data_IF_806084524488
#
_entry.id   IF_806084524488
#
_cell.length_a   1.000
_cell.length_b   1.000
_cell.length_c   1.000
_cell.angle_alpha   90.00
_cell.angle_beta   90.00
_cell.angle_gamma   90.00
#
_symmetry.space_group_name_H-M   'P 1'
#
loop_
_entity.id
_entity.type
_entity.pdbx_description
1 polymer ?
#
# COMPACT_ATOMS: atom_id res chain seq x y z
N UNK A 1 23.82 2.85 38.13
CA UNK A 1 24.24 2.23 39.38
C UNK A 1 22.64 2.20 40.09
N UNK A 2 22.70 1.01 40.74
CA UNK A 2 21.97 0.49 41.19
C UNK A 2 20.71 0.36 41.71
N UNK A 3 19.58 0.02 41.34
CA UNK A 3 18.28 -0.18 42.49
C UNK A 3 17.63 -1.53 42.85
N UNK A 4 18.36 -2.47 43.04
CA UNK A 4 17.56 -3.65 43.13
C UNK A 4 16.12 -3.78 43.81
N UNK A 5 15.64 -4.86 43.89
CA UNK A 5 14.78 -5.08 45.53
C UNK A 5 13.28 -4.75 45.34
N UNK A 6 12.21 -5.51 45.53
CA UNK A 6 12.13 -6.61 46.12
C UNK A 6 10.51 -7.77 46.09
N UNK A 7 10.62 -8.73 45.69
CA UNK A 7 9.71 -9.63 45.96
C UNK A 7 8.06 -9.77 46.31
N UNK A 8 6.94 -10.30 46.16
CA UNK A 8 6.06 -10.83 47.28
C UNK A 8 5.27 -11.96 46.35
N UNK A 9 5.45 -12.69 47.18
CA UNK A 9 4.98 -14.42 46.81
C UNK A 9 3.69 -14.46 46.56
N UNK A 10 2.44 -15.29 46.10
CA UNK A 10 2.11 -16.81 46.36
C UNK A 10 0.17 -16.44 46.01
N UNK A 11 -0.40 -17.19 45.04
CA UNK A 11 -1.47 -18.06 45.64
C UNK A 11 -1.16 -19.28 45.00
N UNK A 12 -1.15 -20.41 45.48
CA UNK A 12 -1.55 -21.19 44.74
C UNK A 12 -2.97 -21.95 44.70
N UNK A 13 -3.28 -22.65 43.87
CA UNK A 13 -5.33 -23.63 43.46
C UNK A 13 -4.34 -25.03 42.73
N UNK A 14 -4.38 -25.74 43.18
CA UNK A 14 -4.35 -26.96 42.28
C UNK A 14 -5.63 -27.64 41.67
N UNK A 15 -5.43 -28.34 40.81
CA UNK A 15 -6.79 -29.33 40.58
C UNK A 15 -5.67 -30.33 39.26
N UNK A 16 -5.45 -31.87 39.95
CA UNK A 16 -5.35 -32.59 38.99
C UNK A 16 -6.47 -33.54 38.37
N UNK A 17 -6.19 -34.05 37.16
CA UNK A 17 -6.89 -35.24 36.34
C UNK A 17 -5.45 -36.03 35.20
N UNK A 18 -5.63 -37.28 35.87
CA UNK A 18 -4.69 -38.25 34.76
C UNK A 18 -5.54 -39.53 34.39
N UNK A 19 -5.72 -39.60 33.44
CA UNK A 19 -5.97 -40.73 32.90
C UNK A 19 -5.42 -41.35 31.38
N UNK A 20 -4.86 -42.45 31.24
CA UNK A 20 -4.06 -42.86 30.15
C UNK A 20 -5.12 -44.42 29.71
N UNK A 21 -5.54 -44.61 28.77
CA UNK A 21 -5.79 -45.79 28.09
C UNK A 21 -5.40 -46.00 26.81
N UNK A 22 -4.72 -47.19 26.29
CA UNK A 22 -3.52 -47.60 25.00
C UNK A 22 -4.34 -49.08 24.82
N UNK A 23 -4.07 -49.97 23.85
CA UNK A 23 -4.54 -50.96 23.04
C UNK A 23 -5.88 -51.62 22.72
N UNK A 24 -6.01 -52.38 21.51
CA UNK A 24 -5.20 -53.12 20.57
C UNK A 24 -5.80 -53.27 18.87
N UNK A 25 -5.42 -54.43 18.43
CA UNK A 25 -5.44 -54.49 16.71
C UNK A 25 -6.50 -55.45 16.33
N UNK A 26 -6.74 -55.50 14.96
CA UNK A 26 -6.86 -56.58 14.39
C UNK A 26 -7.88 -57.81 13.62
N UNK A 27 -9.06 -57.17 12.42
CA UNK A 27 -9.41 -58.06 11.21
C UNK A 27 -10.63 -58.86 10.75
N UNK A 28 -10.90 -57.98 9.45
CA UNK A 28 -12.04 -58.68 8.64
C UNK A 28 -13.69 -58.70 8.75
N UNK A 29 -14.41 -57.93 8.00
CA UNK A 29 -15.85 -58.02 7.34
C UNK A 29 -16.50 -56.53 7.23
N UNK A 30 -16.88 -56.68 5.92
CA UNK A 30 -17.58 -55.85 5.24
C UNK A 30 -19.05 -55.15 5.34
N UNK A 31 -19.07 -54.42 5.28
CA UNK A 31 -20.82 -53.40 4.32
C UNK A 31 -21.20 -52.23 5.02
N UNK A 32 -20.86 -51.34 4.35
CA UNK A 32 -21.21 -49.90 3.95
C UNK A 32 -22.23 -49.67 4.51
N UNK A 33 -22.03 -48.01 5.31
CA UNK A 33 -23.03 -46.90 5.03
C UNK A 33 -22.10 -45.70 5.75
N UNK A 34 -21.42 -44.97 4.47
CA UNK A 34 -21.07 -43.79 4.86
C UNK A 34 -21.49 -42.65 5.09
N UNK A 35 -20.69 -42.71 6.24
CA UNK A 35 -20.79 -41.00 7.33
C UNK A 35 -19.13 -41.03 7.52
N UNK A 36 -18.48 -39.91 6.87
CA UNK A 36 -17.08 -39.23 7.30
C UNK A 36 -16.83 -38.92 8.82
N UNK A 37 -16.16 -39.68 9.22
CA UNK A 37 -14.81 -39.27 9.78
C UNK A 37 -15.35 -37.65 10.28
N UNK A 38 -15.34 -37.20 11.49
CA UNK A 38 -13.68 -36.69 12.44
C UNK A 38 -12.66 -36.21 12.22
N UNK A 39 -12.56 -35.34 12.12
CA UNK A 39 -11.58 -34.39 11.68
C UNK A 39 -11.22 -33.75 13.22
N UNK A 40 -10.31 -34.01 14.39
CA UNK A 40 -8.61 -33.50 13.99
C UNK A 40 -8.61 -32.45 14.35
N UNK A 41 -8.52 -32.08 15.79
CA UNK A 41 -7.78 -30.87 16.05
C UNK A 41 -6.97 -30.29 15.15
N UNK A 42 -6.60 -30.10 14.29
CA UNK A 42 -5.91 -29.54 14.04
C UNK A 42 -5.88 -27.70 14.22
N UNK A 43 -5.09 -27.19 14.86
CA UNK A 43 -5.18 -25.57 15.74
C UNK A 43 -5.11 -25.03 14.18
N UNK A 44 -6.12 -23.79 14.39
CA UNK A 44 -6.04 -22.64 13.56
C UNK A 44 -5.16 -21.85 14.19
N UNK A 45 -3.95 -22.03 13.24
CA UNK A 45 -3.15 -21.09 12.98
C UNK A 45 -3.89 -20.56 11.56
N UNK A 46 -4.11 -19.07 11.10
CA UNK A 46 -4.72 -18.21 10.27
C UNK A 46 -6.30 -17.87 11.19
N UNK A 47 -6.91 -16.91 11.52
CA UNK A 47 -6.29 -15.55 10.68
C UNK A 47 -6.14 -14.33 11.50
N UNK A 48 -5.37 -13.29 12.06
CA UNK A 48 -5.25 -11.97 12.24
C UNK A 48 -6.33 -11.36 11.71
N UNK A 49 -7.60 -10.67 12.22
CA UNK A 49 -8.82 -10.23 12.12
C UNK A 49 -8.34 -8.59 11.70
N UNK A 50 -6.81 -8.55 11.26
CA UNK A 50 -6.88 -7.16 10.95
C UNK A 50 -6.92 -6.96 8.86
N UNK A 51 -7.85 -7.72 8.90
CA UNK A 51 -8.04 -7.71 7.47
C UNK A 51 -9.84 -6.80 7.26
N UNK A 52 -9.91 -6.01 7.59
CA UNK A 52 -10.76 -5.29 7.24
C UNK A 52 -10.42 -3.60 7.35
N UNK A 53 -9.40 -3.28 7.64
CA UNK A 53 -9.05 -1.76 6.96
C UNK A 53 -7.64 -2.02 6.34
N UNK A 54 -7.76 -1.08 5.07
CA UNK A 54 -6.96 -0.22 4.72
C UNK A 54 -6.39 -1.10 3.71
N UNK A 55 -6.30 -2.05 2.72
CA UNK A 55 -5.07 -2.99 1.98
C UNK A 55 -5.16 -2.29 0.62
N UNK A 56 -4.45 -2.17 -0.31
CA UNK A 56 -3.98 -1.70 -1.76
C UNK A 56 -4.94 -2.34 -1.87
N UNK A 57 -5.59 -1.32 -3.35
CA UNK A 57 -7.04 -1.68 -4.31
C UNK A 57 -6.49 -1.35 -5.64
N UNK A 58 -7.28 -2.08 -6.61
CA UNK A 58 -7.21 -1.91 -8.15
C UNK A 58 -6.63 -2.67 -8.53
N UNK A 59 -6.95 -2.98 -10.24
CA UNK A 59 -6.48 -4.57 -11.15
C UNK A 59 -4.92 -3.94 -11.24
N UNK A 60 -4.65 -2.32 -11.81
CA UNK A 60 -2.95 -2.05 -11.87
C UNK A 60 -1.92 -2.48 -10.67
N UNK A 61 -2.32 -2.99 -9.13
CA UNK A 61 -1.74 -3.29 -8.57
C UNK A 61 -1.16 -4.38 -8.35
N UNK A 62 -1.45 -5.62 -9.76
CA UNK A 62 -0.68 -6.27 -9.71
C UNK A 62 0.58 -6.16 -10.46
N UNK A 63 0.18 -5.42 -10.99
CA UNK A 63 2.05 -4.50 -11.70
C UNK A 63 2.85 -4.38 -10.99
N UNK A 64 2.55 -3.98 -9.88
CA UNK A 64 3.82 -3.63 -8.65
C UNK A 64 4.07 -5.04 -8.46
N UNK A 65 5.77 -5.34 -8.15
CA UNK A 65 6.74 -6.36 -7.18
C UNK A 65 5.27 -6.93 -6.55
N UNK A 66 5.32 -7.95 -5.92
CA UNK A 66 5.09 -9.05 -4.78
C UNK A 66 5.87 -8.83 -3.76
N UNK A 67 7.37 -8.71 -4.31
CA UNK A 67 8.42 -8.59 -3.23
C UNK A 67 9.29 -8.02 -3.75
N UNK A 68 10.50 -7.33 -2.69
CA UNK A 68 11.72 -6.66 -2.89
C UNK A 68 11.41 -5.54 -2.40
N UNK A 69 12.12 -4.56 -2.92
CA UNK A 69 12.06 -3.03 -2.47
C UNK A 69 11.08 -2.46 -3.13
N UNK A 70 11.06 -2.95 -4.68
CA UNK A 70 9.92 -2.14 -5.58
C UNK A 70 8.50 -2.85 -4.89
N UNK A 71 8.28 -3.65 -3.89
CA UNK A 71 6.64 -4.11 -3.14
C UNK A 71 6.50 -3.23 -2.78
N UNK A 72 4.86 -3.23 -2.29
CA UNK A 72 3.97 -2.23 -1.49
C UNK A 72 4.71 -2.19 0.18
N UNK A 73 5.33 -3.66 0.26
CA UNK A 73 5.77 -3.79 1.69
C UNK A 73 7.35 -3.27 1.75
N UNK A 74 8.25 -3.23 0.62
CA UNK A 74 9.49 -2.70 0.40
C UNK A 74 9.08 -1.03 0.37
N UNK A 75 8.44 -0.67 -0.13
CA UNK A 75 7.74 0.75 -0.58
C UNK A 75 7.31 1.50 0.87
N UNK A 76 7.13 0.58 2.10
CA UNK A 76 6.57 1.05 2.94
C UNK A 76 8.06 1.39 3.72
N UNK A 77 9.22 0.80 4.03
CA UNK A 77 10.05 1.56 4.71
C UNK A 77 10.94 2.64 4.02
N UNK A 78 10.92 3.13 3.30
CA UNK A 78 11.47 4.24 2.06
C UNK A 78 10.29 5.41 1.89
N UNK A 79 11.14 6.14 1.78
CA UNK A 79 11.04 7.48 1.13
C UNK A 79 10.11 7.52 0.09
N UNK A 80 9.04 8.39 -0.34
CA UNK A 80 8.40 8.65 -1.58
C UNK A 80 9.24 8.29 -2.41
N UNK A 81 10.07 9.80 -2.96
CA UNK A 81 11.38 9.17 -4.00
C UNK A 81 12.00 8.04 -4.46
N UNK A 82 12.75 7.31 -3.27
CA UNK A 82 13.06 5.86 -3.12
C UNK A 82 12.58 5.18 -3.43
N UNK A 83 11.08 5.15 -3.15
CA UNK A 83 10.16 3.57 -3.16
C UNK A 83 10.09 3.52 -4.50
N UNK A 84 9.57 5.53 -5.20
CA UNK A 84 9.21 4.86 -6.54
C UNK A 84 10.14 4.59 -7.54
N UNK A 85 11.29 4.58 -7.07
CA UNK A 85 12.80 4.46 -7.76
C UNK A 85 13.01 2.76 -7.92
N UNK A 86 12.50 2.27 -6.68
CA UNK A 86 12.75 0.62 -7.00
C UNK A 86 11.52 -0.13 -7.90
N UNK A 87 10.22 1.35 -7.97
CA UNK A 87 9.07 -0.06 -8.94
C UNK A 87 9.39 0.51 -10.18
N UNK A 88 9.12 -0.60 -11.27
CA UNK A 88 9.21 0.03 -12.41
C UNK A 88 8.35 0.19 -13.59
N UNK A 89 7.03 0.21 -12.93
CA UNK A 89 5.85 0.85 -13.11
C UNK A 89 5.94 2.63 -13.04
N UNK A 90 7.06 3.32 -12.08
CA UNK A 90 6.75 4.33 -11.79
C UNK A 90 8.75 4.86 -12.46
N UNK A 91 9.40 4.48 -13.07
CA UNK A 91 10.72 4.52 -13.49
C UNK A 91 10.87 6.56 -14.55
N UNK A 92 9.63 6.42 -14.90
CA UNK A 92 9.55 7.67 -16.07
C UNK A 92 9.31 8.77 -14.87
N UNK A 93 8.41 9.16 -13.66
CA UNK A 93 8.07 9.65 -13.58
C UNK A 93 9.57 9.80 -11.54
N UNK A 94 10.12 8.77 -11.74
CA UNK A 94 11.08 9.30 -10.76
C UNK A 94 12.38 9.83 -11.75
N UNK A 95 12.69 9.39 -13.21
CA UNK A 95 13.19 10.29 -14.31
C UNK A 95 12.90 11.95 -13.98
N UNK A 96 11.30 12.12 -13.88
CA UNK A 96 10.91 13.76 -13.86
C UNK A 96 11.19 14.39 -12.74
N UNK A 97 11.20 13.63 -11.65
CA UNK A 97 11.56 13.95 -10.06
C UNK A 97 12.77 14.82 -10.34
N UNK A 98 14.21 13.56 -10.78
CA UNK A 98 15.13 13.50 -10.96
C UNK A 98 15.44 15.13 -11.73
N UNK A 99 15.24 15.12 -12.78
CA UNK A 99 15.24 16.32 -13.53
C UNK A 99 15.16 17.50 -12.97
N UNK A 100 13.75 17.39 -12.49
CA UNK A 100 12.96 18.44 -11.31
C UNK A 100 13.55 19.12 -10.35
N UNK A 101 15.09 18.15 -9.95
CA UNK A 101 16.07 18.23 -8.53
C UNK A 101 14.98 18.11 -7.03
N UNK A 102 13.52 17.78 -7.24
CA UNK A 102 12.54 17.29 -6.28
C UNK A 102 12.69 16.63 -5.47
N UNK A 103 13.16 15.37 -5.51
CA UNK A 103 13.80 14.07 -5.09
C UNK A 103 13.78 14.53 -3.59
N UNK A 104 14.97 15.52 -3.15
CA UNK A 104 15.12 15.75 -1.38
C UNK A 104 13.93 16.76 -1.35
N UNK A 105 12.76 16.92 -1.74
CA UNK A 105 11.65 17.90 -1.42
C UNK A 105 10.72 16.84 -0.99
N UNK A 106 10.65 15.52 -1.66
CA UNK A 106 9.78 14.66 -1.62
C UNK A 106 10.21 13.80 -0.67
N UNK A 107 11.34 13.25 -0.72
CA UNK A 107 12.01 12.73 0.79
C UNK A 107 11.46 13.30 2.22
N UNK A 108 11.97 14.52 2.40
CA UNK A 108 12.15 15.10 3.35
C UNK A 108 10.21 15.86 3.66
N UNK A 109 9.31 16.04 2.44
CA UNK A 109 8.08 15.87 3.15
C UNK A 109 7.55 15.09 3.66
N UNK A 110 6.19 15.25 4.94
CA UNK A 110 5.88 13.96 5.78
C UNK A 110 4.41 14.19 5.74
N UNK A 111 4.23 13.21 5.89
CA UNK A 111 2.58 13.01 5.85
C UNK A 111 2.07 13.71 4.28
N UNK A 112 2.16 13.62 3.31
CA UNK A 112 1.91 13.72 1.98
C UNK A 112 1.12 12.64 1.14
N UNK A 113 0.07 13.03 0.40
CA UNK A 113 -0.65 11.87 -0.95
C UNK A 113 0.31 12.06 -1.97
N UNK A 114 0.57 11.36 -2.62
CA UNK A 114 1.33 11.35 -4.00
C UNK A 114 0.48 10.56 -5.25
N UNK A 115 0.03 11.52 -6.39
CA UNK A 115 -0.82 10.84 -7.39
C UNK A 115 0.17 10.26 -8.44
N UNK A 116 0.97 9.60 -8.49
CA UNK A 116 1.79 8.87 -9.16
C UNK A 116 1.14 7.95 -10.87
N UNK A 117 1.41 8.83 -11.21
CA UNK A 117 1.55 8.51 -12.56
C UNK A 117 2.01 7.42 -12.87
N UNK A 118 1.47 6.30 -14.15
CA UNK A 118 2.32 5.17 -14.38
C UNK A 118 3.27 5.73 -15.75
N UNK A 119 4.02 4.56 -16.51
CA UNK A 119 4.74 4.78 -17.26
C UNK A 119 3.80 5.13 -18.88
N UNK A 120 2.85 4.16 -18.74
CA UNK A 120 1.42 4.04 -19.85
C UNK A 120 1.14 5.75 -19.64
N UNK A 121 0.66 6.34 -19.07
CA UNK A 121 0.12 7.65 -18.76
C UNK A 121 0.94 8.60 -19.11
N UNK A 122 2.44 8.78 -19.27
CA UNK A 122 3.40 9.52 -19.44
C UNK A 122 3.42 9.11 -20.99
N UNK A 123 3.65 7.61 -21.79
CA UNK A 123 3.24 7.48 -23.06
C UNK A 123 2.23 8.30 -23.71
N UNK A 124 0.89 8.23 -22.93
CA UNK A 124 -0.11 8.30 -23.39
C UNK A 124 -0.40 10.44 -23.86
N UNK A 125 0.86 11.22 -23.56
CA UNK A 125 0.85 12.39 -23.90
C UNK A 125 1.68 12.56 -25.24
N UNK A 126 1.40 13.66 -25.93
CA UNK A 126 2.14 13.71 -27.03
C UNK A 126 3.55 13.87 -26.88
N UNK A 127 4.32 13.41 -27.64
CA UNK A 127 5.63 13.62 -27.04
C UNK A 127 5.95 15.04 -27.26
N UNK A 128 5.26 16.02 -28.13
CA UNK A 128 6.05 17.37 -28.05
C UNK A 128 5.07 18.24 -26.73
N UNK A 129 4.14 18.07 -26.48
CA UNK A 129 3.86 18.39 -25.02
C UNK A 129 4.79 17.95 -23.99
N UNK A 130 5.10 16.61 -23.73
CA UNK A 130 5.88 16.40 -23.23
C UNK A 130 7.23 17.00 -23.15
N UNK A 131 8.03 17.22 -24.46
CA UNK A 131 9.17 17.62 -24.25
C UNK A 131 9.24 19.49 -23.97
N UNK A 132 8.03 19.60 -24.31
CA UNK A 132 7.71 21.29 -24.06
C UNK A 132 8.01 21.42 -22.18
N UNK A 133 7.16 20.42 -21.27
CA UNK A 133 7.04 20.14 -20.08
C UNK A 133 8.72 19.84 -19.72
N UNK A 134 9.15 19.29 -20.09
CA UNK A 134 10.83 18.59 -20.04
C UNK A 134 11.93 19.67 -20.63
N UNK A 135 11.58 20.77 -21.63
CA UNK A 135 12.64 21.52 -21.34
C UNK A 135 12.20 22.54 -20.66
N UNK A 136 11.49 22.70 -19.72
CA UNK A 136 10.43 23.74 -19.08
C UNK A 136 10.55 23.58 -17.25
N UNK A 137 11.63 23.98 -16.85
CA UNK A 137 11.80 23.54 -15.19
C UNK A 137 10.71 24.23 -14.16
N UNK A 138 10.44 24.75 -14.83
CA UNK A 138 9.00 26.18 -14.05
C UNK A 138 7.83 25.40 -14.07
N UNK A 139 7.47 24.62 -15.44
CA UNK A 139 6.42 23.97 -15.84
C UNK A 139 6.17 22.58 -15.35
N UNK A 140 7.94 21.43 -15.04
CA UNK A 140 8.30 20.40 -14.51
C UNK A 140 7.73 20.68 -13.06
N UNK A 141 8.29 21.45 -12.90
CA UNK A 141 8.31 21.65 -11.09
C UNK A 141 6.58 21.74 -10.57
N UNK A 142 5.62 22.64 -11.75
CA UNK A 142 4.43 23.11 -10.98
C UNK A 142 3.39 21.74 -11.19
N UNK A 143 4.01 20.80 -12.71
CA UNK A 143 3.14 19.59 -12.65
C UNK A 143 3.17 18.77 -11.97
N UNK A 144 4.72 18.23 -11.61
CA UNK A 144 5.17 17.38 -10.16
C UNK A 144 4.67 18.05 -8.74
N UNK A 145 4.49 19.22 -8.31
CA UNK A 145 3.97 19.73 -7.05
C UNK A 145 2.35 19.27 -7.25
N UNK A 146 1.75 19.57 -8.14
CA UNK A 146 0.43 19.47 -8.95
C UNK A 146 0.08 17.93 -8.45
N UNK A 147 0.67 17.19 -8.46
CA UNK A 147 0.43 15.37 -8.84
C UNK A 147 0.70 14.98 -6.71
N UNK A 148 1.07 16.34 -6.34
CA UNK A 148 1.16 16.30 -4.57
C UNK A 148 0.53 16.99 -3.44
N UNK A 149 -0.53 16.28 -2.48
CA UNK A 149 -1.01 16.87 -1.82
C UNK A 149 0.03 17.43 -0.48
N UNK A 150 -0.35 18.18 0.04
CA UNK A 150 0.70 18.34 1.57
C UNK A 150 -0.50 17.61 2.37
N UNK A 151 -1.28 16.68 2.32
CA UNK A 151 -1.74 16.21 3.43
C UNK A 151 -2.19 14.46 2.96
N UNK A 152 -1.92 13.95 3.75
CA UNK A 152 -2.39 12.37 3.71
C UNK A 152 -3.84 12.06 4.12
N UNK A 153 -4.13 11.59 2.77
CA UNK A 153 -5.27 11.05 2.61
C UNK A 153 -5.53 9.41 2.63
N UNK A 154 -6.14 9.10 3.53
CA UNK A 154 -6.84 7.59 3.37
C UNK A 154 -7.77 7.59 2.32
N UNK A 155 -7.86 6.23 1.69
CA UNK A 155 -8.76 5.69 1.05
C UNK A 155 -10.09 5.94 1.25
N UNK A 156 -10.35 5.91 2.33
CA UNK A 156 -12.17 6.16 3.03
C UNK A 156 -12.45 7.49 2.67
N UNK A 157 -11.40 8.58 2.93
CA UNK A 157 -11.34 9.71 2.92
C UNK A 157 -11.02 10.31 1.41
N UNK A 158 -10.63 9.68 0.73
CA UNK A 158 -10.16 10.00 -0.97
C UNK A 158 -11.08 10.93 -1.62
N UNK A 159 -12.38 11.08 -1.64
CA UNK A 159 -13.41 11.74 -1.76
C UNK A 159 -13.91 12.95 -1.27
N UNK A 160 -13.40 14.11 -2.44
CA UNK A 160 -13.36 15.39 -1.84
C UNK A 160 -12.56 16.39 -3.15
N UNK A 161 -12.44 17.25 -2.56
CA UNK A 161 -11.28 18.50 -3.10
C UNK A 161 -10.13 18.53 -2.48
N UNK A 162 -9.11 18.60 -2.77
CA UNK A 162 -7.91 18.91 -1.90
C UNK A 162 -7.12 19.88 -2.63
N UNK A 163 -6.23 20.74 -1.80
CA UNK A 163 -5.05 21.70 -2.26
C UNK A 163 -3.68 21.03 -2.71
N UNK A 164 -3.51 21.36 -3.48
CA UNK A 164 -1.90 20.78 -4.41
C UNK A 164 -0.45 21.68 -3.59
N UNK A 165 0.50 21.03 -3.94
CA UNK A 165 1.80 21.73 -2.84
C UNK A 165 1.81 22.86 -4.34
N UNK A 166 1.20 22.96 -5.78
CA UNK A 166 1.41 24.07 -6.54
C UNK A 166 0.66 24.90 -5.83
N UNK A 167 -0.44 24.64 -5.44
CA UNK A 167 -1.17 25.82 -4.56
C UNK A 167 -2.67 25.26 -5.48
N UNK A 168 -2.95 25.30 -6.62
CA UNK A 168 -3.97 24.99 -7.38
C UNK A 168 -4.72 23.42 -6.71
N UNK A 169 -6.39 23.54 -6.74
CA UNK A 169 -6.73 22.39 -6.30
C UNK A 169 -7.42 21.33 -7.26
N UNK A 170 -7.31 19.88 -6.36
CA UNK A 170 -7.69 18.98 -7.75
C UNK A 170 -9.19 18.28 -7.37
N UNK A 171 -9.87 17.76 -8.08
CA UNK A 171 -10.84 16.99 -7.32
C UNK A 171 -10.82 15.77 -7.42
N UNK A 172 -11.09 15.33 -6.18
CA UNK A 172 -11.11 12.97 -6.40
C UNK A 172 -12.98 12.67 -6.14
N UNK A 173 -12.93 12.21 -7.39
CA UNK A 173 -14.62 11.48 -7.32
C UNK A 173 -14.48 10.22 -7.33
N UNK A 174 -16.04 9.67 -6.79
CA UNK A 174 -15.66 7.81 -6.95
C UNK A 174 -16.25 7.55 -5.84
N UNK A 175 -16.07 6.03 -5.51
CA UNK A 175 -16.53 5.54 -4.58
C UNK A 175 -15.70 3.35 -4.58
N UNK A 176 -15.48 3.15 -3.33
CA UNK A 176 -15.20 1.99 -2.98
C UNK A 176 -13.63 1.70 -3.63
N UNK A 177 -13.32 0.94 -4.56
CA UNK A 177 -12.51 0.92 -5.56
C UNK A 177 -11.81 1.69 -6.96
N UNK A 178 -12.93 2.32 -7.26
CA UNK A 178 -13.28 3.18 -8.44
C UNK A 178 -12.92 5.38 -8.15
N UNK A 179 -11.72 5.40 -8.05
CA UNK A 179 -12.00 6.78 -7.81
C UNK A 179 -11.18 7.57 -9.55
N UNK A 180 -11.36 8.40 -9.76
CA UNK A 180 -11.29 9.43 -10.71
C UNK A 180 -10.75 10.87 -9.55
N UNK A 181 -9.55 11.42 -10.21
CA UNK A 181 -8.87 12.52 -10.18
C UNK A 181 -9.21 13.71 -11.16
N UNK A 182 -9.99 14.59 -11.18
CA UNK A 182 -10.15 15.91 -12.42
C UNK A 182 -11.05 14.93 -12.60
N UNK A 183 -11.95 14.26 -13.13
CA UNK A 183 -12.47 13.66 -13.51
C UNK A 183 -11.73 12.78 -15.04
N UNK A 184 -11.07 12.83 -15.43
CA UNK A 184 -9.86 12.20 -16.49
C UNK A 184 -8.89 11.33 -16.22
N UNK A 185 -8.44 11.54 -14.80
CA UNK A 185 -7.28 9.98 -14.54
C UNK A 185 -7.55 9.28 -13.57
N UNK A 186 -7.82 8.04 -13.82
CA UNK A 186 -8.30 6.98 -13.28
C UNK A 186 -7.23 6.44 -11.95
N UNK A 187 -7.54 6.21 -10.95
CA UNK A 187 -6.81 5.77 -9.91
C UNK A 187 -7.02 4.23 -10.28
N UNK A 188 -5.85 3.58 -10.60
CA UNK A 188 -5.67 2.05 -11.34
C UNK A 188 -5.00 1.33 -10.01
N UNK A 189 -3.82 1.64 -8.74
CA UNK A 189 -3.84 1.02 -7.70
C UNK A 189 -3.75 2.47 -6.80
N UNK A 190 -4.65 1.94 -5.30
CA UNK A 190 -4.15 2.93 -4.51
C UNK A 190 -4.25 2.63 -3.32
N UNK A 191 -4.09 3.14 -2.21
CA UNK A 191 -3.18 2.91 -1.01
C UNK A 191 -2.30 2.87 -0.74
N UNK A 192 -1.38 2.88 -1.62
CA UNK A 192 0.75 2.79 -1.30
C UNK A 192 0.97 3.32 -0.47
N UNK A 193 1.04 2.30 0.56
CA UNK A 193 1.80 3.19 1.70
C UNK A 193 3.45 3.14 1.70
N UNK A 194 3.88 4.48 1.74
CA UNK A 194 5.30 4.83 2.26
C UNK A 194 5.83 5.56 3.04
N UNK A 195 7.13 5.36 3.62
CA UNK A 195 7.48 5.91 5.04
C UNK A 195 6.93 7.32 5.45
N UNK A 196 6.78 7.81 4.60
CA UNK A 196 6.78 9.35 4.37
C UNK A 196 5.03 9.85 3.80
N UNK A 197 4.58 8.93 2.77
CA UNK A 197 3.35 9.44 1.97
C UNK A 197 2.51 8.66 1.77
N UNK A 198 1.10 8.51 1.27
CA UNK A 198 0.70 7.75 0.53
C UNK A 198 0.08 7.78 -0.73
N UNK A 199 0.37 6.92 -1.84
CA UNK A 199 0.34 7.02 -3.20
C UNK A 199 -0.53 6.20 -3.54
N UNK A 200 -1.13 7.44 -4.35
CA UNK A 200 -2.06 6.85 -5.59
C UNK A 200 -1.71 6.72 -6.79
N UNK A 201 -1.60 5.53 -7.37
CA UNK A 201 -0.85 5.37 -9.06
C UNK A 201 -2.38 5.28 -9.85
N UNK A 202 -2.25 6.40 -10.60
CA UNK A 202 -3.37 6.98 -11.55
C UNK A 202 -2.76 6.41 -13.27
N UNK A 203 -3.54 6.26 -14.51
CA UNK A 203 -3.20 5.97 -15.85
C UNK A 203 -3.29 7.44 -16.40
N UNK A 204 -3.23 8.70 -15.80
CA UNK A 204 -3.29 9.69 -16.37
C UNK A 204 -2.04 10.95 -15.74
N UNK A 205 -1.69 11.36 -16.53
CA UNK A 205 -0.94 12.78 -16.07
C UNK A 205 -1.91 13.80 -15.88
N UNK A 206 -1.70 14.37 -14.34
CA UNK A 206 -2.66 15.68 -14.01
C UNK A 206 -1.56 17.04 -14.81
N UNK A 207 -2.14 17.57 -15.50
CA UNK A 207 -1.75 19.09 -15.91
C UNK A 207 -2.24 20.36 -15.06
N UNK A 208 -1.79 21.42 -14.72
CA UNK A 208 -2.44 21.96 -13.78
C UNK A 208 -2.71 23.43 -15.15
N UNK A 209 -4.14 23.85 -14.61
CA UNK A 209 -5.10 24.47 -15.56
C UNK A 209 -4.25 26.34 -16.13
#
# INVERSE_FOLDING_TARGET
MSNRLLTRTGALLAAAGFALAMTACSDDGDASSEDTAATEEAAPEETTEEEMASGEFGDACSAVPADGEGSFAGMADDPVATAASNNPVLSTLVTAVTEADLVDTLNSAENITVFAPTNDAFAAIPEADLQAVLADQDMLTSILTYHVVGEQIAPEDLGGTFTTLQGDTLEVAGSGEEWTVNGSANVVCGNVQTANATVYIIDSVLMPA
#
